data_IF_596480243490
#
_entry.id   IF_596480243490
#
_cell.length_a   1.000
_cell.length_b   1.000
_cell.length_c   1.000
_cell.angle_alpha   90.00
_cell.angle_beta   90.00
_cell.angle_gamma   90.00
#
_symmetry.space_group_name_H-M   'P 1'
#
loop_
_entity.id
_entity.type
_entity.pdbx_description
1 polymer ?
#
# COMPACT_ATOMS: atom_id res chain seq x y z
N UNK A 1 -0.69 9.75 18.84
CA UNK A 1 -1.03 9.29 17.44
C UNK A 1 0.43 8.29 17.67
N UNK A 2 0.30 7.07 17.27
CA UNK A 2 1.34 5.88 17.46
C UNK A 2 2.39 6.59 16.64
N UNK A 3 3.69 7.38 16.43
CA UNK A 3 4.48 7.68 14.88
C UNK A 3 4.54 6.42 14.34
N UNK A 4 4.30 5.99 13.09
CA UNK A 4 3.93 4.75 12.39
C UNK A 4 5.08 5.46 11.47
N UNK A 5 6.39 4.38 11.38
CA UNK A 5 7.32 4.26 10.33
C UNK A 5 7.06 3.88 9.19
N UNK A 6 6.67 4.71 8.49
CA UNK A 6 6.54 4.44 6.83
C UNK A 6 7.80 4.71 6.08
N UNK A 7 7.73 3.41 5.75
CA UNK A 7 8.80 2.85 4.23
C UNK A 7 7.87 2.85 2.65
N UNK A 8 8.92 3.61 1.86
CA UNK A 8 8.13 3.93 0.68
C UNK A 8 9.05 3.02 -0.13
N UNK A 9 8.53 2.56 -0.64
CA UNK A 9 8.63 1.43 -2.14
C UNK A 9 9.89 1.87 -3.20
N UNK A 10 10.44 0.93 -3.69
CA UNK A 10 12.22 1.47 -3.95
C UNK A 10 11.69 1.17 -5.39
N UNK A 11 10.56 1.04 -6.22
CA UNK A 11 10.05 0.83 -7.04
C UNK A 11 9.16 2.24 -7.76
N UNK A 12 9.07 3.24 -6.82
CA UNK A 12 8.43 4.48 -6.89
C UNK A 12 9.40 5.46 -7.39
N UNK A 13 9.06 6.10 -9.00
CA UNK A 13 9.97 6.63 -9.96
C UNK A 13 10.44 8.20 -9.12
N UNK A 14 10.66 9.03 -9.50
CA UNK A 14 11.44 10.32 -9.16
C UNK A 14 10.45 11.41 -10.12
N UNK A 15 9.55 12.43 -9.93
CA UNK A 15 9.11 13.47 -10.39
C UNK A 15 7.61 13.82 -9.91
N UNK A 16 7.21 14.46 -11.44
CA UNK A 16 5.80 14.63 -11.33
C UNK A 16 4.60 13.26 -11.87
N UNK A 17 3.77 12.81 -11.11
CA UNK A 17 3.26 11.48 -11.26
C UNK A 17 3.95 10.56 -10.73
N UNK A 18 4.77 10.56 -9.79
CA UNK A 18 5.48 9.05 -8.61
C UNK A 18 3.86 8.77 -7.97
N UNK A 19 2.92 8.23 -8.28
CA UNK A 19 1.96 7.90 -7.36
C UNK A 19 2.98 6.65 -6.59
N UNK A 20 3.06 6.85 -5.54
CA UNK A 20 3.83 5.21 -4.16
C UNK A 20 2.97 5.03 -3.24
N UNK A 21 3.45 3.56 -3.41
CA UNK A 21 3.00 3.07 -2.34
C UNK A 21 4.08 3.31 -0.99
N UNK A 22 3.11 3.50 0.31
CA UNK A 22 3.94 3.35 1.18
C UNK A 22 3.67 2.26 2.43
N UNK A 23 4.01 1.83 3.13
CA UNK A 23 3.64 0.40 4.21
C UNK A 23 4.81 0.99 5.48
N UNK A 24 3.82 0.81 6.70
CA UNK A 24 4.37 0.16 7.93
C UNK A 24 3.82 -0.17 8.89
N UNK A 25 4.55 -1.05 9.94
CA UNK A 25 4.65 -1.98 10.57
C UNK A 25 4.35 -2.26 11.83
N UNK A 26 3.21 -2.58 12.79
CA UNK A 26 3.35 -1.92 14.19
C UNK A 26 3.74 -3.80 14.66
N UNK A 27 3.84 -5.11 14.25
CA UNK A 27 4.04 -6.16 14.01
C UNK A 27 2.91 -7.06 13.89
N UNK A 28 1.18 -6.70 14.46
CA UNK A 28 0.55 -6.75 14.51
C UNK A 28 -0.31 -6.47 13.34
N UNK A 29 -0.13 -5.56 12.60
CA UNK A 29 -1.11 -5.42 11.77
C UNK A 29 0.19 -3.95 10.58
N UNK A 30 -0.65 -3.99 9.43
CA UNK A 30 0.19 -3.18 8.48
C UNK A 30 -0.76 -2.58 8.02
N UNK A 31 0.07 -1.01 7.65
CA UNK A 31 -0.74 0.05 6.83
C UNK A 31 -0.16 0.32 5.62
N UNK A 32 -1.19 0.38 4.75
CA UNK A 32 -0.83 0.91 3.57
C UNK A 32 -1.40 2.43 3.18
N UNK A 33 -0.64 2.90 2.59
CA UNK A 33 -1.21 4.76 2.30
C UNK A 33 -0.80 4.79 0.42
N UNK A 34 -1.54 5.79 -0.05
CA UNK A 34 -0.41 6.47 -0.95
C UNK A 34 0.67 7.80 -0.51
N UNK A 35 1.55 8.19 -1.33
CA UNK A 35 2.43 9.26 -0.67
C UNK A 35 1.64 10.73 -1.29
N UNK A 36 0.58 10.87 -2.25
CA UNK A 36 0.03 11.94 -2.80
C UNK A 36 -1.17 12.16 -1.80
N UNK A 37 -1.77 11.39 -1.22
CA UNK A 37 -3.12 11.40 -0.33
C UNK A 37 -2.73 10.88 1.01
N UNK A 38 -1.95 11.12 1.97
CA UNK A 38 -1.58 10.18 3.12
C UNK A 38 -2.77 10.49 4.27
N UNK A 39 -3.60 10.86 4.11
CA UNK A 39 -4.80 10.64 5.03
C UNK A 39 -5.36 9.30 4.69
N UNK A 40 -5.39 8.77 3.71
CA UNK A 40 -6.08 7.43 3.12
C UNK A 40 -5.25 6.27 3.16
N UNK A 41 -5.62 5.80 4.55
CA UNK A 41 -4.66 4.32 4.85
C UNK A 41 -5.70 3.21 4.98
N UNK A 42 -5.18 2.50 4.69
CA UNK A 42 -5.71 1.12 5.06
C UNK A 42 -4.92 0.07 5.65
N UNK A 43 -5.66 -0.76 6.81
CA UNK A 43 -4.73 -1.52 7.97
C UNK A 43 -5.70 -2.82 7.51
N UNK A 44 -4.37 -3.97 7.65
CA UNK A 44 -4.79 -4.78 7.81
C UNK A 44 -3.83 -5.72 8.14
N UNK A 45 -4.38 -7.22 8.74
CA UNK A 45 -3.50 -8.05 9.27
C UNK A 45 -2.32 -8.39 8.45
N UNK A 46 -1.08 -8.82 8.70
CA UNK A 46 0.01 -9.39 7.18
C UNK A 46 -0.58 -10.76 7.06
N UNK A 47 -1.54 -11.85 7.02
CA UNK A 47 -2.28 -12.31 6.41
C UNK A 47 -3.13 -11.90 5.36
N UNK A 48 -3.70 -10.93 5.66
CA UNK A 48 -4.66 -9.98 4.61
C UNK A 48 -3.71 -9.13 3.61
N UNK A 49 -2.75 -8.69 3.87
CA UNK A 49 -1.84 -8.21 2.87
C UNK A 49 -1.17 -9.43 2.25
N UNK A 50 -0.49 -11.03 2.76
CA UNK A 50 -0.33 -11.83 1.86
C UNK A 50 -1.32 -11.88 1.05
N UNK A 51 -2.57 -11.99 1.00
CA UNK A 51 -3.43 -12.44 0.04
C UNK A 51 -3.98 -11.77 -0.77
N UNK A 52 -3.75 -10.00 -1.04
CA UNK A 52 -4.26 -9.10 -1.35
C UNK A 52 -2.74 -9.08 -2.51
N UNK A 53 -1.30 -9.20 -1.75
CA UNK A 53 -0.54 -9.29 -2.97
C UNK A 53 -0.50 -10.65 -4.03
N UNK A 54 -1.26 -11.72 -3.39
CA UNK A 54 -1.31 -12.90 -4.19
C UNK A 54 -2.63 -12.40 -5.40
N UNK A 55 -3.30 -12.01 -4.43
CA UNK A 55 -4.90 -11.93 -6.08
C UNK A 55 -4.13 -10.62 -6.71
N UNK A 56 -3.16 -9.72 -6.38
CA UNK A 56 -2.57 -8.98 -7.45
C UNK A 56 -1.53 -9.68 -8.25
N UNK A 57 -0.63 -10.58 -8.12
CA UNK A 57 0.11 -11.19 -8.85
C UNK A 57 -0.44 -12.05 -10.09
N UNK A 58 -1.71 -12.93 -9.29
CA UNK A 58 -3.03 -13.45 -10.24
C UNK A 58 -3.76 -12.21 -11.17
N UNK A 59 -3.44 -11.05 -11.61
CA UNK A 59 -4.41 -10.33 -12.18
C UNK A 59 -5.52 -9.90 -11.53
N UNK A 60 -6.04 -10.95 -10.36
CA UNK A 60 -7.66 -10.64 -9.79
C UNK A 60 -8.03 -9.24 -9.97
N UNK A 61 -7.10 -8.14 -10.12
CA UNK A 61 -7.52 -7.30 -10.09
C UNK A 61 -7.55 -6.03 -11.83
N UNK A 62 -7.41 -6.65 -12.66
CA UNK A 62 -6.56 -6.14 -13.92
C UNK A 62 -7.80 -5.69 -14.40
N UNK A 63 -8.88 -6.01 -14.43
CA UNK A 63 -10.66 -5.97 -15.36
C UNK A 63 -11.10 -4.50 -14.17
N UNK A 64 -10.78 -3.78 -13.20
CA UNK A 64 -11.21 -2.97 -12.05
C UNK A 64 -10.99 -1.84 -12.86
N UNK A 65 -11.82 -1.26 -13.59
CA UNK A 65 -12.34 0.11 -14.02
C UNK A 65 -12.69 0.96 -12.81
N UNK A 66 -12.04 1.66 -12.33
CA UNK A 66 -12.59 2.62 -11.44
C UNK A 66 -13.58 3.65 -12.72
N UNK A 67 -14.83 3.39 -11.91
CA UNK A 67 -15.64 4.34 -12.72
C UNK A 67 -15.99 6.04 -12.22
#
# INVERSE_FOLDING_TARGET
MSDLTWQKSSYSGQGDGASCVELASTGDTISLRESDDPGTALTAAPAGLQSLLLAVKNGQFDGRTVG
#
